data_IF_191605442006
#
_entry.id   IF_191605442006
#
_cell.length_a   1.000
_cell.length_b   1.000
_cell.length_c   1.000
_cell.angle_alpha   90.00
_cell.angle_beta   90.00
_cell.angle_gamma   90.00
#
_symmetry.space_group_name_H-M   'P 1'
#
loop_
_entity.id
_entity.type
_entity.pdbx_description
1 polymer ?
#
# COMPACT_ATOMS: atom_id res chain seq x y z
N UNK A 1 -29.19 -36.24 -23.82
CA UNK A 1 -28.19 -35.56 -22.46
C UNK A 1 -26.97 -34.93 -23.38
N UNK A 2 -27.57 -33.23 -23.04
CA UNK A 2 -27.12 -32.34 -23.53
C UNK A 2 -25.57 -32.09 -22.29
N UNK A 3 -24.19 -32.71 -23.46
CA UNK A 3 -22.92 -32.16 -22.38
C UNK A 3 -22.87 -30.50 -22.39
N UNK A 4 -23.45 -30.08 -21.18
CA UNK A 4 -22.50 -28.68 -21.11
C UNK A 4 -21.48 -28.92 -21.00
N UNK A 5 -20.65 -27.91 -22.10
CA UNK A 5 -19.06 -27.98 -21.81
C UNK A 5 -18.79 -26.74 -20.93
N UNK A 6 -17.84 -26.81 -19.90
CA UNK A 6 -17.49 -25.94 -18.88
C UNK A 6 -17.22 -24.43 -19.82
N UNK A 7 -17.45 -23.60 -19.19
CA UNK A 7 -17.28 -22.22 -20.11
C UNK A 7 -15.87 -21.87 -19.39
N UNK A 8 -14.98 -21.74 -19.93
CA UNK A 8 -13.59 -21.06 -19.96
C UNK A 8 -13.99 -19.26 -20.19
N UNK A 9 -13.26 -19.19 -19.12
CA UNK A 9 -13.35 -17.36 -18.61
C UNK A 9 -12.12 -17.33 -19.59
N UNK A 10 -12.69 -16.74 -20.97
CA UNK A 10 -11.87 -16.29 -21.61
C UNK A 10 -11.67 -14.94 -21.67
N UNK A 11 -10.68 -14.29 -20.88
CA UNK A 11 -10.80 -12.91 -20.61
C UNK A 11 -9.64 -12.28 -19.74
N UNK A 12 -8.51 -13.20 -18.90
CA UNK A 12 -7.55 -12.88 -18.58
C UNK A 12 -6.56 -12.30 -19.52
N UNK A 13 -7.27 -11.12 -20.31
CA UNK A 13 -6.59 -10.18 -20.90
C UNK A 13 -4.93 -10.69 -20.16
N UNK A 14 -3.97 -10.94 -21.02
CA UNK A 14 -2.47 -10.56 -20.20
C UNK A 14 -2.11 -8.96 -19.94
N UNK A 15 -2.04 -8.92 -18.74
CA UNK A 15 -1.25 -7.58 -18.53
C UNK A 15 -0.31 -8.32 -18.58
N UNK A 16 -0.26 -6.79 -19.76
CA UNK A 16 1.76 -6.61 -20.72
C UNK A 16 2.42 -5.81 -19.49
N UNK A 17 2.99 -6.58 -18.26
CA UNK A 17 4.18 -5.42 -17.77
C UNK A 17 4.93 -5.29 -19.51
N UNK A 18 4.42 -3.61 -19.45
CA UNK A 18 5.08 -3.04 -20.07
C UNK A 18 6.24 -2.67 -18.80
N UNK A 19 7.80 -3.70 -19.13
CA UNK A 19 8.94 -2.92 -18.46
C UNK A 19 9.53 -1.86 -19.78
N UNK A 20 9.03 -0.67 -18.76
CA UNK A 20 9.73 0.91 -19.37
C UNK A 20 10.78 0.19 -18.77
N UNK A 21 12.10 0.51 -19.87
CA UNK A 21 13.21 -0.22 -19.98
C UNK A 21 14.00 1.38 -18.76
N UNK A 22 13.95 0.92 -17.56
CA UNK A 22 14.71 1.50 -16.31
C UNK A 22 14.08 2.39 -15.53
N UNK A 23 12.86 2.00 -15.19
CA UNK A 23 11.13 2.52 -14.20
C UNK A 23 11.96 1.35 -13.07
N UNK A 24 12.92 2.24 -12.27
CA UNK A 24 12.84 1.31 -10.49
C UNK A 24 11.45 1.47 -10.41
N UNK A 25 10.81 0.70 -9.84
CA UNK A 25 9.71 1.19 -8.99
C UNK A 25 10.18 2.24 -8.01
N UNK A 26 9.38 3.47 -8.56
CA UNK A 26 9.22 4.75 -8.01
C UNK A 26 8.75 4.47 -5.88
N UNK A 27 9.63 4.38 -4.85
CA UNK A 27 8.33 4.24 -4.13
C UNK A 27 7.55 5.63 -3.43
N UNK A 28 7.84 6.25 -4.20
CA UNK A 28 7.17 7.69 -4.13
C UNK A 28 5.81 7.95 -4.42
N UNK A 29 5.37 6.73 -5.24
CA UNK A 29 3.89 6.50 -5.91
C UNK A 29 3.09 5.90 -4.51
N UNK A 30 3.41 5.07 -3.84
CA UNK A 30 2.28 4.14 -3.33
C UNK A 30 1.72 5.02 -2.08
N UNK A 31 1.94 6.25 -1.90
CA UNK A 31 0.25 6.07 -0.47
C UNK A 31 0.40 7.99 -1.30
N UNK A 32 0.14 8.58 -1.83
CA UNK A 32 -0.70 9.53 -2.33
C UNK A 32 -1.56 9.13 -2.91
N UNK A 33 -3.23 9.46 -2.12
CA UNK A 33 -4.52 9.74 -2.37
C UNK A 33 -4.58 10.52 -3.55
N UNK A 34 -4.01 10.22 -4.77
CA UNK A 34 -4.30 10.76 -6.11
C UNK A 34 -5.33 10.90 -6.62
N UNK A 35 -6.40 11.49 -7.01
CA UNK A 35 -7.52 11.31 -7.58
C UNK A 35 -7.15 11.12 -8.77
N UNK A 36 -6.20 10.39 -9.37
CA UNK A 36 -6.07 9.18 -10.63
C UNK A 36 -6.84 8.45 -11.18
N UNK A 37 -7.69 8.44 -12.01
CA UNK A 37 -8.69 7.64 -12.88
C UNK A 37 -7.04 6.57 -13.14
N UNK A 38 -7.58 5.70 -12.64
CA UNK A 38 -6.91 4.64 -13.51
C UNK A 38 -5.71 3.74 -13.24
N UNK A 39 -5.04 4.52 -11.93
CA UNK A 39 -3.53 4.11 -11.82
C UNK A 39 -3.70 3.45 -9.93
N UNK A 40 -3.64 2.42 -9.49
CA UNK A 40 -3.53 1.82 -7.94
C UNK A 40 -4.83 1.52 -7.34
N UNK A 41 -5.75 1.03 -7.82
CA UNK A 41 -7.11 0.51 -7.29
C UNK A 41 -6.72 -0.87 -7.04
N UNK A 42 -7.07 -1.28 -5.44
CA UNK A 42 -6.64 -2.81 -5.29
C UNK A 42 -8.15 -3.61 -5.91
N UNK A 43 -8.07 -4.71 -6.56
CA UNK A 43 -8.96 -5.78 -6.92
C UNK A 43 -9.06 -6.47 -5.75
N UNK A 44 -10.61 -6.41 -5.20
CA UNK A 44 -10.86 -6.85 -4.25
C UNK A 44 -11.74 -7.98 -4.49
N UNK A 45 -12.05 -9.50 -3.84
CA UNK A 45 -12.80 -10.30 -4.61
C UNK A 45 -14.23 -10.14 -3.42
N UNK A 46 -15.11 -9.83 -3.39
CA UNK A 46 -16.31 -9.97 -2.81
C UNK A 46 -17.35 -10.89 -2.43
N UNK A 47 -17.89 -11.36 -2.24
CA UNK A 47 -18.53 -12.80 -2.14
C UNK A 47 -20.13 -12.12 -1.06
N UNK A 48 -20.00 -11.06 -0.50
CA UNK A 48 -21.05 -10.25 0.41
C UNK A 48 -22.34 -10.03 -0.42
N UNK A 49 -22.31 -9.77 -1.53
CA UNK A 49 -23.57 -9.39 -1.90
C UNK A 49 -23.83 -10.48 -3.24
N UNK A 50 -24.49 -11.50 -3.97
CA UNK A 50 -24.84 -12.62 -4.28
C UNK A 50 -25.17 -11.97 -5.69
N UNK A 51 -25.49 -10.82 -5.56
CA UNK A 51 -25.37 -10.29 -7.40
C UNK A 51 -24.20 -9.50 -7.71
N UNK A 52 -23.60 -9.07 -7.00
CA UNK A 52 -22.29 -8.36 -7.41
C UNK A 52 -20.84 -9.50 -6.91
N UNK A 53 -20.75 -10.81 -6.67
CA UNK A 53 -19.87 -11.52 -6.12
C UNK A 53 -18.83 -11.42 -7.46
N UNK A 54 -17.85 -11.73 -7.44
CA UNK A 54 -16.77 -11.65 -8.16
C UNK A 54 -15.56 -10.43 -7.76
N UNK A 55 -14.48 -10.18 -8.51
CA UNK A 55 -13.64 -9.41 -8.66
C UNK A 55 -13.71 -8.02 -8.90
N UNK A 56 -13.75 -6.93 -8.03
CA UNK A 56 -14.02 -5.77 -8.51
C UNK A 56 -12.85 -4.94 -8.04
N UNK A 57 -12.58 -3.88 -8.74
CA UNK A 57 -11.68 -2.89 -8.43
C UNK A 57 -12.10 -1.61 -7.83
N UNK A 58 -11.51 -1.81 -6.94
CA UNK A 58 -12.33 -0.72 -6.01
C UNK A 58 -11.08 -0.45 -4.93
N UNK A 59 -11.42 0.64 -4.41
CA UNK A 59 -10.46 1.36 -3.51
C UNK A 59 -9.52 2.33 -3.65
N UNK A 60 -9.77 3.22 -3.26
CA UNK A 60 -8.44 4.52 -3.45
C UNK A 60 -8.66 5.27 -2.21
N UNK A 61 -7.27 5.64 -1.44
CA UNK A 61 -7.67 6.40 -0.37
C UNK A 61 -7.42 5.86 1.22
N UNK A 62 -7.54 6.25 2.02
CA UNK A 62 -7.23 5.90 3.58
C UNK A 62 -7.22 4.58 4.31
N UNK A 63 -9.13 4.30 3.36
CA UNK A 63 -9.56 2.81 3.17
C UNK A 63 -8.71 1.45 3.19
N UNK A 64 -8.33 1.98 2.08
CA UNK A 64 -7.05 1.02 1.20
C UNK A 64 -5.89 0.85 2.17
N UNK A 65 -5.00 2.07 2.33
CA UNK A 65 -3.71 2.02 3.10
C UNK A 65 -3.79 1.79 4.17
N UNK A 66 -4.78 1.79 5.33
CA UNK A 66 -5.03 1.16 6.66
C UNK A 66 -4.94 0.33 6.97
N UNK A 67 -5.69 -1.05 6.01
CA UNK A 67 -5.76 -2.67 6.49
C UNK A 67 -3.93 -2.73 5.38
N UNK A 68 -3.84 -2.06 4.21
CA UNK A 68 -2.06 -2.88 3.79
C UNK A 68 -1.38 -2.72 5.15
N UNK A 69 -1.14 -1.06 5.75
CA UNK A 69 -0.22 -0.95 6.71
C UNK A 69 -0.76 -1.85 7.98
N UNK A 70 -1.64 -2.33 8.58
CA UNK A 70 -1.97 -3.44 9.43
C UNK A 70 -1.12 -4.62 8.81
N UNK A 71 -1.21 -4.47 7.28
CA UNK A 71 -0.71 -6.37 6.94
C UNK A 71 1.08 -6.37 7.29
N UNK A 72 1.27 -5.04 7.35
CA UNK A 72 2.62 -4.63 7.49
C UNK A 72 3.09 -4.59 9.08
N UNK A 73 2.49 -4.03 9.81
CA UNK A 73 2.64 -4.66 11.48
C UNK A 73 2.12 -5.67 11.49
N UNK A 74 1.10 -6.74 11.28
CA UNK A 74 1.49 -8.26 11.54
C UNK A 74 2.38 -9.30 10.86
N UNK A 75 2.82 -8.42 9.80
CA UNK A 75 4.22 -9.43 9.12
C UNK A 75 5.37 -9.49 10.62
N UNK A 76 5.10 -7.61 11.19
CA UNK A 76 6.33 -7.26 12.10
C UNK A 76 6.63 -8.15 13.26
N UNK A 77 4.71 -8.34 13.60
CA UNK A 77 4.11 -9.11 15.05
C UNK A 77 4.57 -10.33 14.84
N UNK A 78 5.03 -11.04 13.64
CA UNK A 78 5.33 -12.37 12.86
C UNK A 78 6.76 -12.68 13.25
N UNK A 79 7.52 -11.69 12.71
CA UNK A 79 8.75 -11.84 12.73
C UNK A 79 9.57 -10.99 13.90
N UNK A 80 8.90 -10.59 14.89
CA UNK A 80 9.39 -10.46 16.25
C UNK A 80 8.97 -11.83 17.16
N UNK A 81 7.76 -12.50 16.53
CA UNK A 81 7.56 -13.40 17.22
C UNK A 81 6.82 -12.95 18.74
N UNK A 82 6.08 -12.01 18.81
CA UNK A 82 5.16 -11.34 19.64
C UNK A 82 4.08 -10.07 19.08
N UNK A 83 3.20 -9.64 19.78
CA UNK A 83 2.58 -8.27 19.32
C UNK A 83 3.37 -7.12 20.01
N UNK A 84 3.93 -6.34 18.93
CA UNK A 84 4.15 -5.04 19.05
C UNK A 84 3.35 -3.99 19.41
N UNK A 85 2.00 -4.23 19.75
CA UNK A 85 1.21 -3.38 20.41
C UNK A 85 0.76 -1.80 20.28
N UNK A 86 0.88 -1.44 20.62
CA UNK A 86 0.95 0.61 20.01
C UNK A 86 2.27 0.84 19.29
N UNK A 87 1.96 0.48 17.77
CA UNK A 87 3.47 0.59 16.70
C UNK A 87 3.53 2.56 16.68
N UNK A 88 2.54 2.79 17.13
CA UNK A 88 3.03 4.33 16.64
C UNK A 88 4.09 5.02 17.68
N UNK A 89 4.39 4.76 18.97
CA UNK A 89 5.93 4.95 19.66
C UNK A 89 7.12 4.48 18.99
N UNK A 90 6.50 3.39 18.37
CA UNK A 90 7.79 2.92 17.36
C UNK A 90 8.37 3.47 16.72
N UNK A 91 6.96 3.77 15.37
CA UNK A 91 7.36 4.54 14.27
C UNK A 91 8.25 6.07 14.67
N UNK A 92 7.43 6.68 15.88
CA UNK A 92 8.01 8.05 16.27
C UNK A 92 9.61 7.80 16.35
N UNK A 93 9.57 6.78 17.23
CA UNK A 93 11.44 6.32 17.75
C UNK A 93 12.24 6.23 16.66
N UNK A 94 11.68 5.39 15.06
CA UNK A 94 12.30 5.04 13.74
C UNK A 94 12.73 6.70 12.62
N UNK A 95 11.67 7.59 13.00
CA UNK A 95 11.82 8.75 12.75
C UNK A 95 13.09 9.33 12.50
N UNK A 96 13.60 9.57 11.46
CA UNK A 96 14.94 10.49 11.11
C UNK A 96 16.20 9.54 11.77
N UNK A 97 16.30 7.93 11.90
CA UNK A 97 16.84 6.80 11.47
C UNK A 97 17.18 6.52 10.10
N UNK A 98 18.18 6.03 9.97
CA UNK A 98 18.47 5.44 8.68
C UNK A 98 18.31 3.96 8.61
N UNK A 99 17.87 3.29 7.50
CA UNK A 99 17.36 2.28 7.01
C UNK A 99 16.27 1.63 7.88
N UNK A 100 15.69 2.18 8.13
CA UNK A 100 14.30 1.90 9.03
C UNK A 100 12.36 1.51 8.45
N UNK A 101 12.99 2.06 7.20
CA UNK A 101 11.95 1.51 5.88
C UNK A 101 11.45 2.65 6.06
N UNK A 102 11.39 3.95 6.55
CA UNK A 102 10.15 5.28 6.82
C UNK A 102 11.53 5.80 5.72
N UNK A 103 10.13 6.47 4.53
CA UNK A 103 10.75 6.84 3.77
C UNK A 103 9.89 8.13 3.29
N UNK A 104 10.75 9.18 3.48
CA UNK A 104 9.95 10.58 3.63
C UNK A 104 9.34 10.92 1.89
N UNK A 105 8.47 11.75 2.49
CA UNK A 105 7.82 12.58 1.07
C UNK A 105 7.84 13.63 0.53
N UNK A 106 8.64 14.43 -0.16
CA UNK A 106 9.08 15.62 0.06
C UNK A 106 8.76 16.40 -1.17
N UNK A 107 7.78 16.08 -1.56
CA UNK A 107 6.56 17.02 -3.04
C UNK A 107 5.45 16.41 -3.25
N UNK A 108 4.24 17.41 -3.08
CA UNK A 108 2.88 17.34 -3.46
C UNK A 108 2.66 17.87 -2.80
N UNK A 109 0.78 18.30 -2.78
CA UNK A 109 0.11 18.80 -1.84
C UNK A 109 -1.52 17.91 -1.21
N UNK A 110 -1.76 18.10 -0.68
CA UNK A 110 -3.65 17.98 -0.57
C UNK A 110 -4.65 18.55 -1.08
N UNK A 111 -4.13 19.39 -2.07
CA UNK A 111 -5.25 20.51 -2.93
C UNK A 111 -5.12 21.90 -2.25
N UNK A 112 -5.82 22.33 -3.10
CA UNK A 112 -6.01 24.03 -3.15
C UNK A 112 -5.69 25.07 -1.82
N UNK A 113 -6.60 24.48 -0.71
CA UNK A 113 -6.20 24.90 0.28
C UNK A 113 -5.75 23.72 1.53
N UNK A 114 -4.95 23.03 1.25
CA UNK A 114 -4.34 21.86 1.96
C UNK A 114 -2.79 22.36 2.52
N UNK A 115 -2.28 20.86 2.66
CA UNK A 115 -0.78 21.60 3.17
C UNK A 115 0.09 21.01 2.05
N UNK A 116 1.52 21.05 2.37
CA UNK A 116 2.14 20.69 1.00
C UNK A 116 3.32 20.05 1.50
N UNK A 117 3.48 18.77 0.97
CA UNK A 117 5.00 18.39 0.66
C UNK A 117 6.33 18.55 1.37
N UNK A 118 7.18 18.75 2.50
CA UNK A 118 8.50 19.15 2.67
C UNK A 118 9.66 18.09 3.30
N UNK A 119 10.50 18.26 3.39
CA UNK A 119 11.10 17.37 4.01
C UNK A 119 11.20 17.36 5.39
N UNK A 120 11.14 15.99 5.42
CA UNK A 120 11.03 15.84 6.79
C UNK A 120 9.69 15.55 7.50
N UNK A 121 9.18 15.85 8.71
CA UNK A 121 7.30 15.45 9.11
C UNK A 121 6.66 17.27 8.43
N UNK A 122 5.66 16.51 7.76
CA UNK A 122 4.77 17.34 7.12
C UNK A 122 3.43 17.36 7.28
N UNK A 123 2.12 17.95 7.47
CA UNK A 123 0.99 17.64 7.50
C UNK A 123 0.54 16.84 6.16
N UNK A 124 0.75 17.06 5.23
CA UNK A 124 0.75 16.37 3.80
C UNK A 124 0.62 14.77 4.05
N UNK A 125 1.92 14.38 4.11
CA UNK A 125 2.33 13.24 4.43
C UNK A 125 2.72 12.48 5.79
N UNK A 126 2.91 13.39 7.26
CA UNK A 126 3.29 12.52 8.12
C UNK A 126 4.84 12.02 8.48
N UNK A 127 4.98 11.02 8.89
CA UNK A 127 6.27 10.38 8.56
C UNK A 127 6.46 9.93 7.21
N UNK A 128 6.16 10.22 6.35
CA UNK A 128 5.61 9.78 4.71
C UNK A 128 5.86 8.50 4.67
N UNK A 129 6.12 7.99 3.37
CA UNK A 129 5.49 6.70 3.34
C UNK A 129 6.73 5.47 3.84
N UNK A 130 6.67 4.03 3.49
CA UNK A 130 6.73 2.92 4.08
C UNK A 130 7.86 1.90 2.65
N UNK A 131 8.83 1.55 3.15
CA UNK A 131 9.16 -0.05 2.21
C UNK A 131 9.13 -0.91 3.58
N UNK A 132 8.31 -1.38 2.86
CA UNK A 132 7.46 -2.75 3.84
C UNK A 132 8.10 -3.73 4.21
N UNK A 133 9.39 -3.99 3.31
CA UNK A 133 10.47 -4.65 4.59
C UNK A 133 10.72 -4.36 5.13
N UNK A 134 12.04 -3.01 5.05
CA UNK A 134 12.73 -2.58 5.67
C UNK A 134 12.08 -2.37 7.05
N UNK A 135 10.85 -1.60 7.00
CA UNK A 135 9.82 -1.67 8.54
C UNK A 135 9.63 -2.92 8.91
N UNK A 136 9.19 -3.49 8.64
CA UNK A 136 8.41 -4.90 8.86
C UNK A 136 10.12 -5.51 9.66
N UNK A 137 11.24 -5.42 9.29
CA UNK A 137 12.62 -5.50 9.83
C UNK A 137 13.51 -4.65 11.18
N UNK A 138 12.95 -3.58 10.87
CA UNK A 138 13.38 -2.31 12.16
C UNK A 138 12.22 -2.50 13.06
N UNK A 139 10.91 -2.76 12.71
CA UNK A 139 9.60 -2.63 14.07
C UNK A 139 10.29 -4.29 14.58
N UNK A 140 10.42 -4.96 14.13
CA UNK A 140 10.84 -6.42 14.65
C UNK A 140 12.52 -6.07 15.27
N UNK A 141 12.98 -4.97 15.59
CA UNK A 141 14.35 -4.96 16.04
C UNK A 141 15.42 -5.81 15.57
N UNK A 142 15.28 -6.29 14.56
CA UNK A 142 16.24 -7.02 13.82
C UNK A 142 16.60 -6.01 12.32
N UNK A 143 18.00 -6.08 12.22
CA UNK A 143 18.98 -5.66 11.28
C UNK A 143 18.63 -5.60 9.62
#
# INVERSE_FOLDING_TARGET
PVRTRPHRPDGLGRVRHRTDRGGGLDPRRTVASGRGRGHGALWIYSSYDPTRTGWTADGAGTSESSPLFAGVVALADQLAGHRLGQVDRLLYRLYGHRDTGLVDVTTGDTGPNGYTAGPGYDQATGLGTVDATRLVHALAGRP
#
